data_IF_031740521637
#
_entry.id   IF_031740521637
#
_cell.length_a   1.000
_cell.length_b   1.000
_cell.length_c   1.000
_cell.angle_alpha   90.00
_cell.angle_beta   90.00
_cell.angle_gamma   90.00
#
_symmetry.space_group_name_H-M   'P 1'
#
loop_
_entity.id
_entity.type
_entity.pdbx_description
1 polymer ?
#
# COMPACT_ATOMS: atom_id res chain seq x y z
N UNK A 1 -9.13 -37.14 -63.77
CA UNK A 1 -8.76 -38.32 -62.69
C UNK A 1 -8.60 -37.37 -61.45
N UNK A 2 -8.81 -37.42 -60.36
CA UNK A 2 -8.85 -37.87 -59.60
C UNK A 2 -8.35 -37.64 -58.75
N UNK A 3 -9.22 -37.28 -57.19
CA UNK A 3 -10.58 -37.33 -56.35
C UNK A 3 -10.21 -36.51 -55.13
N UNK A 4 -11.75 -36.37 -54.72
CA UNK A 4 -12.12 -35.78 -53.50
C UNK A 4 -11.48 -36.78 -52.17
N UNK A 5 -11.35 -35.85 -51.45
CA UNK A 5 -12.16 -36.31 -49.72
C UNK A 5 -11.98 -35.31 -48.90
N UNK A 6 -13.09 -34.89 -48.29
CA UNK A 6 -13.07 -34.15 -47.08
C UNK A 6 -12.93 -34.60 -46.05
N UNK A 7 -13.27 -34.33 -44.95
CA UNK A 7 -13.81 -34.85 -43.15
C UNK A 7 -14.40 -33.59 -42.96
N UNK A 8 -15.34 -33.75 -42.36
CA UNK A 8 -16.74 -32.88 -41.87
C UNK A 8 -16.16 -31.93 -41.04
N UNK A 9 -16.90 -30.83 -40.92
CA UNK A 9 -17.05 -29.71 -39.63
C UNK A 9 -17.33 -30.65 -38.24
N UNK A 10 -16.83 -30.17 -37.25
CA UNK A 10 -17.45 -30.09 -35.87
C UNK A 10 -17.50 -28.47 -35.59
N UNK A 11 -18.72 -28.59 -34.98
CA UNK A 11 -19.58 -27.25 -34.99
C UNK A 11 -19.13 -26.23 -33.74
N UNK A 12 -19.15 -25.34 -34.07
CA UNK A 12 -19.23 -23.60 -33.01
C UNK A 12 -20.28 -23.95 -31.87
N UNK A 13 -19.60 -23.80 -30.31
CA UNK A 13 -20.80 -24.15 -29.48
C UNK A 13 -21.31 -22.73 -29.22
N UNK A 14 -22.99 -22.68 -29.61
CA UNK A 14 -23.89 -20.93 -29.38
C UNK A 14 -23.33 -21.11 -28.00
N UNK A 15 -24.04 -19.63 -27.38
CA UNK A 15 -23.91 -19.50 -26.35
C UNK A 15 -25.35 -19.52 -25.22
N UNK A 16 -25.77 -20.74 -24.45
CA UNK A 16 -26.47 -21.53 -23.74
C UNK A 16 -26.27 -22.51 -22.78
N UNK A 17 -25.33 -22.92 -22.44
CA UNK A 17 -24.51 -23.76 -21.81
C UNK A 17 -24.48 -23.35 -20.33
N UNK A 18 -24.50 -22.65 -19.66
CA UNK A 18 -24.01 -22.61 -18.46
C UNK A 18 -24.96 -22.01 -17.27
N UNK A 19 -25.68 -22.89 -17.11
CA UNK A 19 -26.34 -22.63 -15.77
C UNK A 19 -25.71 -22.33 -14.17
N UNK A 20 -26.55 -21.64 -13.56
CA UNK A 20 -26.24 -21.09 -12.13
C UNK A 20 -25.01 -21.98 -11.55
N UNK A 21 -23.96 -21.47 -10.60
CA UNK A 21 -22.91 -22.20 -9.92
C UNK A 21 -24.20 -22.47 -8.54
N UNK A 22 -23.88 -23.98 -8.32
CA UNK A 22 -24.62 -23.91 -6.52
C UNK A 22 -23.56 -23.82 -5.66
N UNK A 23 -24.15 -23.61 -4.86
CA UNK A 23 -24.04 -23.38 -3.48
C UNK A 23 -22.90 -24.28 -2.64
N UNK A 24 -21.80 -24.63 -2.57
CA UNK A 24 -20.57 -24.99 -2.16
C UNK A 24 -20.64 -25.12 -1.00
N UNK A 25 -21.04 -26.18 -0.07
CA UNK A 25 -20.91 -26.07 1.13
C UNK A 25 -20.06 -25.58 2.03
N UNK A 26 -19.64 -25.32 3.17
CA UNK A 26 -18.77 -24.84 3.70
C UNK A 26 -18.11 -25.89 5.06
N UNK A 27 -16.94 -26.69 5.46
CA UNK A 27 -16.63 -27.44 6.19
C UNK A 27 -17.20 -27.01 7.37
N UNK A 28 -17.32 -27.57 8.50
CA UNK A 28 -17.69 -27.34 9.84
C UNK A 28 -16.40 -27.03 10.43
N UNK A 29 -16.49 -26.05 11.79
CA UNK A 29 -15.22 -25.95 12.27
C UNK A 29 -14.82 -26.79 13.49
N UNK A 30 -13.85 -27.58 13.20
CA UNK A 30 -13.21 -28.91 14.42
C UNK A 30 -13.18 -28.33 15.63
N UNK A 31 -13.90 -29.12 16.78
CA UNK A 31 -13.44 -28.24 18.27
C UNK A 31 -12.24 -28.39 18.60
N UNK A 32 -11.86 -27.65 19.28
CA UNK A 32 -10.93 -27.32 20.33
C UNK A 32 -10.52 -28.87 21.34
N UNK A 33 -9.63 -29.36 21.24
CA UNK A 33 -8.92 -30.64 22.18
C UNK A 33 -8.70 -29.79 23.66
N UNK A 34 -9.28 -29.78 24.90
CA UNK A 34 -8.64 -29.23 25.67
C UNK A 34 -7.52 -30.57 26.51
N UNK A 35 -6.77 -30.01 27.30
CA UNK A 35 -5.96 -31.23 28.22
C UNK A 35 -4.17 -31.39 28.20
N UNK A 36 -3.61 -30.69 28.93
CA UNK A 36 -2.82 -30.78 29.50
C UNK A 36 -2.30 -30.39 31.11
N UNK A 37 -1.97 -30.93 31.64
CA UNK A 37 -1.48 -31.05 33.26
C UNK A 37 -1.12 -29.88 33.72
N UNK A 38 -1.50 -29.87 35.11
CA UNK A 38 -0.73 -28.66 35.99
C UNK A 38 0.52 -29.51 36.83
N UNK A 39 1.84 -29.05 36.69
CA UNK A 39 2.67 -28.96 37.72
C UNK A 39 3.29 -28.32 39.00
N UNK A 40 3.42 -29.20 40.29
CA UNK A 40 3.20 -28.02 41.12
C UNK A 40 4.08 -27.51 42.12
N UNK A 41 4.25 -26.91 43.22
CA UNK A 41 4.82 -25.41 43.79
C UNK A 41 5.98 -25.97 44.72
N UNK A 42 7.48 -25.23 44.80
CA UNK A 42 7.87 -25.01 45.56
C UNK A 42 8.45 -23.45 45.94
N UNK A 43 7.86 -22.88 46.62
CA UNK A 43 8.33 -22.90 48.31
C UNK A 43 10.24 -21.75 48.19
N UNK A 44 10.35 -20.80 48.64
CA UNK A 44 9.80 -19.96 50.23
C UNK A 44 10.18 -18.79 49.88
N UNK A 45 9.74 -17.26 50.50
CA UNK A 45 9.78 -17.24 51.72
C UNK A 45 8.88 -15.86 52.09
N UNK A 46 9.34 -15.39 53.55
CA UNK A 46 8.81 -14.11 53.89
C UNK A 46 10.26 -13.47 55.42
N UNK A 47 10.06 -12.64 55.95
CA UNK A 47 8.92 -12.34 56.45
C UNK A 47 8.57 -10.39 56.80
N UNK A 48 7.60 -9.80 56.46
CA UNK A 48 6.95 -8.63 57.28
C UNK A 48 7.84 -7.42 57.87
N UNK A 49 7.11 -6.47 57.38
CA UNK A 49 7.52 -4.60 58.04
C UNK A 49 7.34 -3.81 56.71
N UNK A 50 6.76 -2.60 56.79
CA UNK A 50 5.77 -2.02 58.20
C UNK A 50 5.27 -1.09 57.42
N UNK A 51 3.84 -0.62 58.13
CA UNK A 51 3.21 1.10 58.08
C UNK A 51 1.73 0.67 56.27
N UNK A 52 1.24 0.81 56.94
CA UNK A 52 0.14 1.90 56.00
C UNK A 52 -0.14 2.83 55.81
N UNK A 53 -0.82 3.30 54.44
CA UNK A 53 -1.32 4.06 54.36
C UNK A 53 -2.21 4.52 54.40
N UNK A 54 -3.40 5.30 54.45
CA UNK A 54 -5.16 4.48 53.58
C UNK A 54 -5.24 5.88 52.40
N UNK A 55 -5.58 5.67 51.23
CA UNK A 55 -5.84 6.73 50.77
C UNK A 55 -7.80 6.52 50.87
N UNK A 56 -8.33 7.66 50.92
CA UNK A 56 -9.35 7.51 51.22
C UNK A 56 -10.87 7.36 49.77
N UNK A 57 -11.55 6.36 50.16
CA UNK A 57 -12.38 5.94 48.95
C UNK A 57 -13.37 6.93 48.76
N UNK A 58 -12.65 8.44 47.85
CA UNK A 58 -13.91 9.11 47.48
C UNK A 58 -14.72 8.51 46.12
N UNK A 59 -16.14 8.75 46.84
CA UNK A 59 -17.26 8.07 45.58
C UNK A 59 -17.02 8.42 44.62
N UNK A 60 -17.69 6.84 44.13
CA UNK A 60 -17.56 6.95 42.55
C UNK A 60 -19.27 7.47 41.74
N UNK A 61 -18.89 8.59 41.98
CA UNK A 61 -20.60 9.57 41.29
C UNK A 61 -20.77 9.28 39.28
N UNK A 62 -21.47 8.16 39.21
CA UNK A 62 -21.22 7.87 37.80
C UNK A 62 -21.70 9.24 36.35
N UNK A 63 -19.78 9.81 36.02
CA UNK A 63 -20.37 10.82 35.08
C UNK A 63 -21.34 10.58 34.00
N UNK A 64 -22.19 11.37 33.66
CA UNK A 64 -22.91 11.09 32.95
C UNK A 64 -22.38 10.99 31.27
N UNK A 65 -23.22 10.00 31.07
CA UNK A 65 -22.71 9.63 29.11
C UNK A 65 -22.79 10.50 28.07
N UNK A 66 -23.31 12.20 28.70
CA UNK A 66 -23.32 13.40 27.98
C UNK A 66 -21.74 14.06 27.81
N UNK A 67 -21.36 14.01 29.47
CA UNK A 67 -20.33 14.48 29.67
C UNK A 67 -19.05 13.39 29.25
N UNK A 68 -18.99 11.91 29.46
CA UNK A 68 -18.20 11.33 28.87
C UNK A 68 -17.90 11.61 27.09
N UNK A 69 -19.09 11.52 26.14
CA UNK A 69 -19.15 11.64 24.78
C UNK A 69 -18.79 13.45 24.45
N UNK A 70 -18.70 14.61 25.87
CA UNK A 70 -17.90 15.08 25.31
C UNK A 70 -16.20 15.46 25.49
N UNK A 71 -15.47 14.59 26.47
CA UNK A 71 -14.47 14.59 26.64
C UNK A 71 -14.00 14.15 25.52
N UNK A 72 -14.51 12.68 24.60
CA UNK A 72 -14.25 12.07 23.75
C UNK A 72 -13.94 12.66 22.65
N UNK A 73 -14.74 14.43 22.37
CA UNK A 73 -14.14 15.16 20.81
C UNK A 73 -12.94 15.84 21.65
N UNK A 74 -12.32 16.15 22.93
CA UNK A 74 -11.31 16.70 22.89
C UNK A 74 -10.06 15.94 22.79
N UNK A 75 -10.22 14.93 22.76
CA UNK A 75 -8.45 14.00 22.36
C UNK A 75 -9.01 13.53 21.63
N UNK A 76 -9.79 13.17 20.42
CA UNK A 76 -9.80 12.82 19.00
C UNK A 76 -8.65 13.24 18.11
N UNK A 77 -7.14 12.36 18.18
CA UNK A 77 -6.33 13.37 17.04
C UNK A 77 -6.42 13.82 15.80
N UNK A 78 -6.26 14.96 15.21
CA UNK A 78 -6.10 15.08 13.88
C UNK A 78 -5.61 14.62 12.74
N UNK A 79 -6.15 13.07 13.08
CA UNK A 79 -5.84 11.88 11.69
C UNK A 79 -6.08 13.37 10.15
N UNK A 80 -5.40 13.15 9.85
CA UNK A 80 -5.83 13.80 8.04
C UNK A 80 -7.50 13.27 7.40
N UNK A 81 -8.60 13.39 7.80
CA UNK A 81 -9.42 12.30 8.17
C UNK A 81 -9.74 11.99 6.99
N UNK A 82 -9.77 10.50 6.27
CA UNK A 82 -10.32 10.16 4.84
C UNK A 82 -11.10 10.19 4.46
N UNK A 83 -11.68 11.73 3.86
CA UNK A 83 -12.41 12.14 3.58
C UNK A 83 -12.76 11.93 1.87
N UNK A 84 -11.82 11.67 1.20
CA UNK A 84 -11.94 11.41 -0.13
C UNK A 84 -10.73 10.31 -0.71
N UNK A 85 -11.56 8.99 -0.31
CA UNK A 85 -10.89 7.79 -0.75
C UNK A 85 -11.72 7.21 -1.28
N UNK A 86 -11.50 6.03 -2.38
CA UNK A 86 -12.27 5.14 -3.34
C UNK A 86 -13.40 4.40 -2.96
N UNK A 87 -14.65 4.30 -2.93
CA UNK A 87 -15.85 3.79 -2.72
C UNK A 87 -16.05 1.93 -3.59
N UNK A 88 -15.18 2.35 -4.42
CA UNK A 88 -15.28 0.95 -5.13
C UNK A 88 -13.82 0.41 -5.65
N UNK A 89 -13.35 -1.23 -6.04
CA UNK A 89 -12.38 -1.37 -6.67
C UNK A 89 -11.50 -1.06 -7.53
N UNK A 90 -10.55 -0.08 -6.85
CA UNK A 90 -9.61 0.55 -7.72
C UNK A 90 -8.41 0.46 -7.76
N UNK A 91 -8.04 0.55 -9.15
CA UNK A 91 -6.50 0.23 -9.13
C UNK A 91 -5.48 1.53 -9.01
N UNK A 92 -3.89 1.53 -8.70
CA UNK A 92 -3.19 2.92 -8.26
C UNK A 92 -3.57 3.78 -8.72
N UNK A 93 -3.28 3.46 -10.07
CA UNK A 93 -3.50 5.02 -11.30
C UNK A 93 -4.66 5.75 -11.45
N UNK A 94 -5.88 5.01 -10.84
CA UNK A 94 -7.34 5.16 -11.01
C UNK A 94 -7.49 5.96 -9.43
N UNK A 95 -6.90 5.85 -8.16
CA UNK A 95 -6.75 6.01 -6.87
C UNK A 95 -7.28 7.67 -6.23
N UNK A 96 -7.13 8.49 -7.44
CA UNK A 96 -8.02 10.02 -7.37
C UNK A 96 -9.53 10.38 -7.42
N UNK A 97 -9.55 9.41 -8.63
CA UNK A 97 -11.01 9.02 -9.21
C UNK A 97 -12.12 8.53 -8.00
N UNK A 98 -12.36 9.44 -7.19
CA UNK A 98 -13.54 9.87 -5.99
C UNK A 98 -14.68 10.41 -6.54
N UNK A 99 -15.80 10.38 -5.36
CA UNK A 99 -17.00 11.09 -5.81
C UNK A 99 -17.18 12.83 -5.69
N UNK A 100 -15.99 12.61 -5.19
CA UNK A 100 -15.45 14.34 -4.31
C UNK A 100 -14.79 14.90 -5.77
N UNK A 101 -13.85 13.84 -6.54
CA UNK A 101 -12.99 14.33 -7.40
C UNK A 101 -14.15 15.52 -8.33
N UNK A 102 -12.50 16.54 -8.46
CA UNK A 102 -12.56 17.91 -9.29
C UNK A 102 -11.26 17.78 -10.19
N UNK A 103 -11.39 18.24 -11.35
CA UNK A 103 -10.74 18.43 -12.26
C UNK A 103 -9.70 19.49 -11.83
N UNK A 104 -10.05 20.84 -11.15
CA UNK A 104 -9.25 22.06 -11.11
C UNK A 104 -8.13 21.51 -9.62
N UNK A 105 -8.30 19.99 -8.43
CA UNK A 105 -7.11 19.83 -8.15
C UNK A 105 -6.06 19.30 -8.53
N UNK A 106 -6.13 18.66 -9.79
CA UNK A 106 -5.29 17.71 -11.03
C UNK A 106 -4.31 19.61 -11.52
N UNK A 107 -5.27 20.56 -11.62
CA UNK A 107 -4.18 21.90 -11.63
C UNK A 107 -3.50 22.06 -10.66
N UNK A 108 -4.06 22.07 -9.52
CA UNK A 108 -3.50 22.77 -8.35
C UNK A 108 -2.39 21.94 -7.83
N UNK A 109 -2.76 20.51 -8.10
CA UNK A 109 -1.15 19.37 -7.91
C UNK A 109 -0.28 19.91 -8.93
N UNK A 110 -0.43 19.88 -10.26
CA UNK A 110 0.65 20.60 -11.35
C UNK A 110 1.69 21.63 -10.79
N UNK A 111 0.09 23.18 -10.35
CA UNK A 111 1.05 24.01 -9.75
C UNK A 111 2.39 23.92 -8.64
N UNK A 112 1.52 22.76 -7.27
CA UNK A 112 2.29 22.68 -6.31
C UNK A 112 3.50 22.05 -6.54
N UNK A 113 3.30 21.14 -7.77
CA UNK A 113 4.37 19.85 -8.25
C UNK A 113 5.52 21.17 -9.20
N UNK A 114 5.30 22.30 -9.62
CA UNK A 114 6.20 22.49 -10.95
C UNK A 114 6.85 24.05 -9.93
N UNK A 115 5.90 24.72 -8.71
CA UNK A 115 6.82 24.86 -8.15
C UNK A 115 7.68 24.58 -6.83
N UNK A 116 7.25 23.36 -6.45
CA UNK A 116 8.69 22.78 -5.71
C UNK A 116 9.52 22.41 -6.33
N UNK A 117 9.50 21.23 -7.88
CA UNK A 117 10.42 21.05 -8.39
C UNK A 117 10.83 22.49 -8.83
N UNK A 118 10.92 23.48 -9.46
CA UNK A 118 11.65 24.68 -9.84
C UNK A 118 12.42 25.26 -8.51
N UNK A 119 11.68 25.20 -7.32
CA UNK A 119 12.19 26.12 -6.38
C UNK A 119 13.13 25.07 -5.65
N UNK A 120 13.44 23.98 -5.36
CA UNK A 120 14.20 22.93 -4.88
C UNK A 120 15.22 22.29 -5.95
N UNK A 121 15.26 22.45 -7.04
CA UNK A 121 16.27 22.33 -8.11
C UNK A 121 16.81 23.81 -7.85
N UNK A 122 16.88 24.70 -7.87
CA UNK A 122 16.99 26.05 -7.73
C UNK A 122 17.83 26.08 -6.27
N UNK A 123 17.00 25.69 -4.92
CA UNK A 123 17.84 25.67 -4.16
C UNK A 123 19.14 24.86 -3.86
N UNK A 124 18.72 23.34 -3.90
CA UNK A 124 19.49 22.47 -4.26
C UNK A 124 20.54 22.55 -5.13
N UNK A 125 20.61 23.42 -6.54
CA UNK A 125 21.64 24.18 -7.13
C UNK A 125 22.38 24.62 -6.71
N UNK A 126 21.89 25.55 -5.56
CA UNK A 126 23.00 26.42 -5.48
C UNK A 126 23.50 25.80 -3.58
N UNK A 127 22.73 24.89 -3.08
CA UNK A 127 23.56 24.22 -2.33
C UNK A 127 24.65 23.11 -2.90
N UNK A 128 24.55 23.00 -3.97
CA UNK A 128 25.57 21.93 -4.83
C UNK A 128 26.65 23.03 -5.47
N UNK A 129 26.67 23.67 -5.48
CA UNK A 129 27.40 25.12 -5.85
C UNK A 129 28.38 25.50 -4.72
N UNK A 130 27.80 25.40 -3.33
CA UNK A 130 28.18 26.07 -2.13
C UNK A 130 29.37 24.45 -1.71
N UNK A 131 29.10 23.20 -1.74
CA UNK A 131 29.62 22.54 -1.65
C UNK A 131 30.75 21.78 -2.71
N UNK A 132 31.26 22.49 -3.66
CA UNK A 132 32.05 22.25 -4.39
C UNK A 132 33.10 23.75 -3.57
N UNK A 133 32.60 24.61 -3.53
CA UNK A 133 33.06 25.54 -3.34
C UNK A 133 34.14 25.27 -1.96
N UNK A 134 33.27 24.64 -0.90
CA UNK A 134 33.87 24.40 0.33
C UNK A 134 34.81 23.36 0.15
N UNK A 135 34.51 22.96 -0.89
CA UNK A 135 35.61 21.66 -1.02
C UNK A 135 37.12 21.88 -1.90
N UNK A 136 36.99 22.88 -2.69
CA UNK A 136 37.88 23.26 -3.94
C UNK A 136 38.35 24.50 -3.84
N UNK A 137 37.77 25.62 -3.14
CA UNK A 137 37.94 27.17 -3.10
C UNK A 137 37.52 27.81 -4.32
N UNK A 138 36.89 26.96 -4.89
CA UNK A 138 36.36 27.06 -6.96
C UNK A 138 34.98 27.25 -6.77
N UNK A 139 34.43 27.71 -7.82
CA UNK A 139 33.13 27.41 -8.65
C UNK A 139 33.22 27.62 -9.68
N UNK A 140 32.59 26.07 -10.65
CA UNK A 140 33.07 25.97 -12.05
C UNK A 140 31.81 26.36 -12.16
N UNK A 141 31.87 27.42 -13.36
CA UNK A 141 30.94 28.35 -13.88
C UNK A 141 29.68 27.39 -14.72
N UNK A 142 28.72 27.38 -15.21
CA UNK A 142 27.67 26.89 -16.03
C UNK A 142 28.15 26.59 -17.22
N UNK A 143 28.30 25.60 -17.76
CA UNK A 143 28.33 24.91 -18.74
C UNK A 143 30.25 23.53 -18.47
N UNK A 144 30.68 23.68 -17.83
CA UNK A 144 32.00 23.25 -17.31
C UNK A 144 31.64 21.24 -16.94
N UNK A 145 30.58 21.01 -17.30
CA UNK A 145 30.09 19.65 -17.16
C UNK A 145 30.15 19.40 -15.70
N UNK A 146 29.53 17.96 -15.22
CA UNK A 146 29.06 17.95 -13.82
C UNK A 146 30.39 17.85 -12.88
N UNK A 147 29.46 18.67 -11.85
CA UNK A 147 30.43 18.47 -10.94
C UNK A 147 30.17 17.56 -9.75
N UNK A 148 30.96 17.13 -8.77
CA UNK A 148 30.56 16.47 -7.70
C UNK A 148 29.14 17.07 -6.08
N UNK A 149 29.73 18.02 -5.86
CA UNK A 149 28.57 18.92 -5.64
C UNK A 149 27.12 18.83 -5.88
N UNK A 150 27.26 19.41 -7.49
CA UNK A 150 25.89 19.67 -8.53
C UNK A 150 25.33 18.13 -8.43
N UNK A 151 26.41 16.92 -8.77
CA UNK A 151 25.39 16.06 -8.55
C UNK A 151 24.79 15.51 -7.09
N UNK A 152 25.23 16.06 -6.25
CA UNK A 152 24.70 15.72 -4.80
C UNK A 152 23.57 16.46 -4.89
N UNK A 153 23.74 18.09 -5.22
CA UNK A 153 22.64 18.92 -5.26
C UNK A 153 21.17 18.01 -6.29
N UNK A 154 21.66 17.84 -7.67
CA UNK A 154 20.22 17.41 -8.31
C UNK A 154 19.69 15.83 -7.68
N UNK A 155 20.17 15.13 -7.20
CA UNK A 155 19.57 14.10 -6.08
C UNK A 155 18.65 14.56 -5.33
N UNK A 156 19.42 15.42 -4.23
CA UNK A 156 18.50 15.99 -4.00
C UNK A 156 17.09 16.80 -3.47
N UNK A 157 17.45 17.63 -5.11
CA UNK A 157 15.90 18.42 -5.61
C UNK A 157 15.44 17.55 -6.37
N UNK A 158 15.85 16.01 -6.52
CA UNK A 158 14.94 14.88 -7.52
C UNK A 158 14.15 14.10 -5.98
N UNK A 159 14.98 13.91 -4.82
CA UNK A 159 14.46 13.54 -3.49
C UNK A 159 13.53 14.43 -3.03
N UNK A 160 13.32 15.50 -2.83
CA UNK A 160 12.51 16.16 -2.30
C UNK A 160 11.02 16.38 -3.13
N UNK A 161 10.93 15.57 -4.42
CA UNK A 161 9.95 15.22 -4.87
C UNK A 161 8.69 13.98 -3.85
N UNK A 162 9.19 13.34 -2.88
CA UNK A 162 9.18 12.82 -1.83
C UNK A 162 7.64 13.59 -1.12
N UNK A 163 8.54 14.43 -0.39
CA UNK A 163 7.53 15.81 0.42
C UNK A 163 6.61 16.64 -0.33
N UNK A 164 7.44 17.01 -1.59
CA UNK A 164 6.44 17.62 -2.96
C UNK A 164 5.15 16.60 -2.98
N UNK A 165 5.14 15.25 -3.26
CA UNK A 165 3.75 14.45 -3.01
C UNK A 165 3.25 14.23 -2.09
N UNK A 166 3.88 14.55 -0.58
CA UNK A 166 3.07 14.62 0.42
C UNK A 166 2.14 16.17 -0.04
N UNK A 167 2.66 17.25 0.27
CA UNK A 167 1.63 18.27 -0.55
C UNK A 167 0.80 18.00 -1.38
N UNK A 168 0.94 17.77 -2.80
CA UNK A 168 0.03 17.30 -3.14
C UNK A 168 -1.06 16.03 -2.97
N UNK A 169 -0.80 14.70 -1.97
CA UNK A 169 -2.19 14.27 -1.30
C UNK A 169 -2.76 15.02 -0.43
N UNK A 170 -1.94 16.33 0.35
CA UNK A 170 -3.64 17.35 0.74
C UNK A 170 -4.61 17.91 -0.14
N UNK A 171 -4.13 18.38 -1.18
CA UNK A 171 -4.78 18.86 -2.49
C UNK A 171 -6.02 17.96 -2.41
N UNK A 172 -5.71 16.54 -3.06
CA UNK A 172 -6.37 15.62 -3.09
C UNK A 172 -7.19 14.70 -1.78
N UNK A 173 -6.66 15.49 -0.29
CA UNK A 173 -7.35 15.23 0.50
C UNK A 173 -7.37 13.54 1.34
N UNK A 174 -6.30 13.06 0.54
CA UNK A 174 -5.70 11.71 1.21
C UNK A 174 -4.24 11.32 1.90
N UNK A 175 -4.33 10.82 2.92
CA UNK A 175 -2.98 10.90 3.34
C UNK A 175 -1.85 10.49 2.93
N UNK A 176 -0.65 10.19 2.73
CA UNK A 176 0.30 10.53 2.08
C UNK A 176 0.67 8.66 1.61
N UNK A 177 0.21 8.16 3.23
CA UNK A 177 0.48 6.71 2.72
C UNK A 177 -0.58 5.96 1.57
N UNK A 178 -1.20 6.72 0.71
CA UNK A 178 -2.41 5.99 0.30
C UNK A 178 -1.19 6.51 -1.55
N UNK A 179 -0.50 7.95 -1.60
CA UNK A 179 0.38 7.59 -2.54
C UNK A 179 1.54 6.87 -2.65
N UNK A 180 1.98 5.58 -1.90
CA UNK A 180 2.89 4.76 -1.81
C UNK A 180 1.75 3.08 -2.23
N UNK A 181 1.10 3.34 -1.66
CA UNK A 181 0.02 2.12 -2.42
C UNK A 181 -1.17 2.15 -2.31
N UNK A 182 -1.83 1.10 -2.67
CA UNK A 182 -3.40 0.71 -2.33
C UNK A 182 -3.61 0.12 -1.17
N UNK A 183 -2.93 -0.28 -0.55
CA UNK A 183 -2.96 -0.61 0.88
C UNK A 183 -2.72 0.11 1.91
N UNK A 184 -2.60 1.56 1.52
CA UNK A 184 -2.44 2.79 2.69
C UNK A 184 -1.04 2.38 3.44
N UNK A 185 0.37 1.93 2.78
CA UNK A 185 1.20 1.85 3.32
C UNK A 185 2.40 1.20 2.58
N UNK A 186 3.85 1.69 2.43
CA UNK A 186 4.56 1.38 1.90
C UNK A 186 4.84 -0.13 2.19
N UNK A 187 5.05 -1.34 1.53
CA UNK A 187 5.09 -2.59 1.72
C UNK A 187 6.68 -3.14 1.35
N UNK A 188 7.10 -2.62 2.18
CA UNK A 188 8.59 -3.41 3.14
C UNK A 188 9.11 -5.01 2.74
N UNK A 189 8.20 -5.40 2.89
CA UNK A 189 8.62 -6.91 2.84
C UNK A 189 8.37 -7.33 0.79
N UNK A 190 7.47 -6.78 0.51
CA UNK A 190 7.60 -6.87 -0.95
C UNK A 190 8.85 -5.90 -1.99
N UNK A 191 8.74 -4.79 -1.27
CA UNK A 191 10.04 -3.82 -1.91
C UNK A 191 11.18 -4.59 -2.12
N UNK A 192 12.04 -5.08 -0.33
CA UNK A 192 13.04 -5.79 -0.22
C UNK A 192 13.29 -6.86 -1.45
N UNK A 193 12.05 -8.11 -1.21
CA UNK A 193 11.93 -8.81 -2.45
C UNK A 193 11.95 -8.08 -3.85
N UNK A 194 11.39 -7.17 -4.32
CA UNK A 194 11.86 -6.81 -5.84
C UNK A 194 13.10 -6.07 -5.71
N UNK A 195 14.01 -5.78 -5.20
CA UNK A 195 15.24 -5.48 -5.14
C UNK A 195 15.89 -6.61 -5.31
N UNK A 196 15.82 -7.35 -4.71
CA UNK A 196 16.87 -8.74 -4.32
C UNK A 196 16.24 -9.81 -5.75
N UNK A 197 15.31 -9.38 -6.47
CA UNK A 197 15.03 -10.28 -7.76
C UNK A 197 15.20 -9.38 -8.98
N UNK A 198 15.57 -7.81 -9.11
CA UNK A 198 15.83 -7.25 -10.26
C UNK A 198 17.46 -7.34 -10.20
N UNK A 199 18.08 -7.46 -8.78
CA UNK A 199 19.67 -7.22 -8.55
C UNK A 199 20.51 -8.40 -9.70
N UNK A 200 19.61 -9.40 -9.59
CA UNK A 200 20.85 -10.53 -10.69
C UNK A 200 20.83 -9.75 -12.11
N UNK A 201 19.76 -9.36 -12.36
CA UNK A 201 19.48 -9.39 -14.13
C UNK A 201 20.87 -7.91 -14.48
N UNK A 202 21.04 -6.88 -13.43
CA UNK A 202 21.72 -5.38 -13.53
C UNK A 202 23.61 -6.47 -13.25
N UNK A 203 23.19 -7.34 -12.38
CA UNK A 203 24.47 -8.01 -12.00
C UNK A 203 25.13 -8.98 -13.15
N UNK A 204 25.05 -9.67 -13.66
CA UNK A 204 24.47 -10.04 -15.00
C UNK A 204 24.57 -8.90 -16.08
N UNK A 205 23.84 -8.10 -16.62
CA UNK A 205 24.30 -6.55 -17.42
C UNK A 205 25.89 -6.37 -17.19
N UNK A 206 26.16 -5.80 -16.26
CA UNK A 206 27.02 -5.12 -15.86
C UNK A 206 28.56 -6.12 -15.83
N UNK A 207 28.50 -7.31 -15.48
CA UNK A 207 29.56 -8.23 -16.02
C UNK A 207 29.62 -8.61 -17.03
N UNK A 208 28.64 -8.59 -17.99
CA UNK A 208 28.93 -8.97 -19.47
C UNK A 208 29.33 -7.59 -20.11
N UNK A 209 29.34 -6.56 -19.65
CA UNK A 209 29.88 -4.92 -20.06
C UNK A 209 31.03 -4.76 -20.04
N UNK A 210 31.30 -5.13 -18.89
CA UNK A 210 33.06 -5.38 -17.69
C UNK A 210 33.91 -6.53 -18.94
N UNK A 211 32.92 -7.60 -19.36
CA UNK A 211 34.26 -8.75 -20.06
C UNK A 211 33.82 -8.22 -21.55
N UNK A 212 33.14 -7.48 -22.58
CA UNK A 212 33.05 -7.46 -23.59
C UNK A 212 32.87 -5.90 -24.13
N UNK A 213 32.89 -4.87 -23.15
CA UNK A 213 33.13 -3.45 -23.15
C UNK A 213 34.70 -2.70 -23.66
N UNK A 214 34.81 -1.83 -24.09
CA UNK A 214 36.31 -1.76 -23.54
C UNK A 214 36.30 -1.05 -22.35
N UNK A 215 37.86 -0.96 -21.98
CA UNK A 215 38.11 -1.62 -20.55
C UNK A 215 38.70 0.17 -20.71
N UNK A 216 37.79 1.06 -19.99
CA UNK A 216 38.01 2.06 -19.49
C UNK A 216 38.51 2.24 -18.12
N UNK A 217 40.12 2.88 -18.30
CA UNK A 217 40.84 2.71 -17.29
C UNK A 217 39.91 3.44 -15.68
N UNK A 218 39.91 2.29 -14.48
CA UNK A 218 39.22 2.80 -13.33
C UNK A 218 40.67 2.85 -12.41
N UNK A 219 40.27 4.95 -12.18
CA UNK A 219 40.98 5.62 -11.14
C UNK A 219 40.52 5.75 -9.91
N UNK A 220 41.21 5.80 -8.66
CA UNK A 220 40.61 6.46 -7.42
C UNK A 220 41.44 8.02 -7.38
N UNK A 221 40.48 8.89 -7.78
CA UNK A 221 40.60 10.38 -8.05
C UNK A 221 39.90 11.01 -6.71
N UNK A 222 40.24 12.50 -6.78
CA UNK A 222 40.07 13.04 -5.28
C UNK A 222 38.52 13.24 -4.77
N UNK A 223 37.62 13.03 -5.73
CA UNK A 223 35.72 12.83 -5.34
C UNK A 223 35.44 11.48 -5.44
N UNK A 224 36.45 10.45 -5.62
CA UNK A 224 35.90 8.96 -5.04
C UNK A 224 35.04 8.71 -3.97
N UNK A 225 36.09 9.04 -2.81
CA UNK A 225 35.14 8.61 -1.65
C UNK A 225 33.46 9.54 -1.66
N UNK A 226 33.68 10.92 -1.54
CA UNK A 226 32.43 11.75 -1.70
C UNK A 226 31.39 11.34 -2.48
N UNK A 227 31.63 10.53 -4.06
CA UNK A 227 30.67 10.07 -4.88
C UNK A 227 30.14 8.95 -4.74
N UNK A 228 31.11 7.95 -4.11
CA UNK A 228 30.67 6.96 -3.34
C UNK A 228 29.08 7.16 -2.31
N UNK A 229 29.72 7.98 -1.55
CA UNK A 229 28.42 8.52 -0.51
C UNK A 229 27.38 8.76 -0.90
N UNK A 230 27.24 9.99 -1.76
CA UNK A 230 26.57 10.59 -2.71
C UNK A 230 25.72 9.92 -3.61
N UNK A 231 26.22 8.74 -4.31
CA UNK A 231 25.41 7.71 -5.34
C UNK A 231 24.76 6.85 -4.23
N UNK A 232 25.63 6.21 -3.28
CA UNK A 232 24.42 5.06 -2.39
C UNK A 232 23.79 6.08 -1.36
N UNK A 233 23.45 6.72 -1.00
CA UNK A 233 22.32 8.05 -0.08
C UNK A 233 21.58 8.29 -0.68
N UNK A 234 22.06 9.01 -1.78
CA UNK A 234 21.34 9.76 -2.72
C UNK A 234 20.58 9.74 -3.57
N UNK A 235 20.90 8.36 -4.76
CA UNK A 235 20.72 7.82 -6.09
C UNK A 235 19.05 7.35 -5.27
N UNK A 236 18.95 5.98 -4.43
CA UNK A 236 18.00 5.85 -3.60
C UNK A 236 16.73 6.59 -3.44
N UNK A 237 16.88 7.93 -3.18
CA UNK A 237 16.15 8.94 -2.38
C UNK A 237 15.09 9.32 -4.01
N UNK A 238 16.76 9.69 -4.99
CA UNK A 238 16.23 10.79 -5.93
C UNK A 238 15.39 9.59 -7.26
N UNK A 239 15.74 8.15 -7.41
CA UNK A 239 14.92 7.11 -7.95
C UNK A 239 13.01 7.04 -7.18
N UNK A 240 13.26 7.14 -5.99
CA UNK A 240 12.07 7.32 -5.78
C UNK A 240 11.09 8.39 -5.52
N UNK A 241 11.91 9.43 -5.53
CA UNK A 241 11.26 10.92 -5.84
C UNK A 241 10.87 10.94 -7.17
N UNK A 242 11.24 10.68 -8.16
CA UNK A 242 10.50 10.53 -9.20
C UNK A 242 9.62 9.53 -10.26
N UNK A 243 9.40 8.62 -8.87
CA UNK A 243 8.32 7.38 -9.02
C UNK A 243 7.56 8.18 -8.45
N UNK A 244 7.34 9.02 -7.41
CA UNK A 244 6.45 9.46 -6.52
C UNK A 244 5.73 10.66 -7.49
N UNK A 245 6.83 11.75 -8.53
CA UNK A 245 6.94 12.77 -9.47
C UNK A 245 5.57 11.99 -10.54
N UNK A 246 6.22 10.70 -11.12
CA UNK A 246 6.21 10.30 -12.05
C UNK A 246 4.28 9.46 -12.06
N UNK A 247 5.03 8.04 -11.71
CA UNK A 247 3.65 7.44 -11.33
C UNK A 247 2.84 7.96 -10.09
N UNK A 248 3.25 8.50 -9.06
CA UNK A 248 1.99 9.02 -7.78
C UNK A 248 1.63 10.71 -8.60
N UNK A 249 2.55 11.46 -9.15
CA UNK A 249 1.78 12.39 -9.41
C UNK A 249 0.93 12.80 -10.85
N UNK A 250 1.52 12.78 -11.70
CA UNK A 250 1.25 12.61 -12.98
C UNK A 250 0.58 11.56 -13.97
N UNK A 251 0.90 10.44 -13.35
CA UNK A 251 -0.20 9.22 -14.08
C UNK A 251 -1.86 9.08 -13.13
N UNK A 252 -1.72 9.26 -11.68
CA UNK A 252 -3.02 9.02 -11.37
C UNK A 252 -3.43 10.73 -11.84
N UNK A 253 -2.78 11.98 -11.32
CA UNK A 253 -3.69 13.38 -12.34
C UNK A 253 -4.40 12.99 -13.64
N UNK A 254 -3.65 12.27 -14.58
CA UNK A 254 -4.05 12.23 -15.65
C UNK A 254 -5.34 11.25 -16.22
N UNK A 255 -5.17 9.49 -15.20
CA UNK A 255 -5.60 8.60 -14.91
C UNK A 255 -7.17 8.62 -14.20
N UNK A 256 -7.51 10.31 -13.11
CA UNK A 256 -8.12 11.09 -12.90
C UNK A 256 -9.79 11.85 -13.01
N UNK A 257 -9.21 11.56 -14.42
CA UNK A 257 -10.07 12.07 -15.67
C UNK A 257 -11.35 11.10 -15.88
N UNK A 258 -10.46 9.66 -16.07
CA UNK A 258 -11.09 8.68 -16.22
C UNK A 258 -12.37 7.93 -15.28
N UNK A 259 -13.58 7.51 -15.24
CA UNK A 259 -14.56 7.38 -14.33
C UNK A 259 -14.02 5.87 -14.25
N UNK A 260 -13.58 5.01 -12.65
CA UNK A 260 -13.32 3.88 -12.72
C UNK A 260 -14.66 2.63 -12.67
N UNK A 261 -16.07 3.14 -13.55
CA UNK A 261 -16.92 2.51 -13.18
C UNK A 261 -17.37 1.11 -14.01
N UNK A 262 -15.99 0.76 -15.02
CA UNK A 262 -15.90 -0.12 -16.20
C UNK A 262 -14.62 -0.65 -16.33
N UNK A 263 -14.70 -1.99 -17.00
CA UNK A 263 -13.04 -2.42 -17.28
C UNK A 263 -12.73 -1.31 -18.17
N UNK A 264 -13.51 -1.47 -19.17
CA UNK A 264 -12.73 -0.89 -20.16
C UNK A 264 -12.01 1.23 -19.98
N UNK A 265 -13.41 1.92 -19.04
CA UNK A 265 -12.44 3.06 -18.78
C UNK A 265 -11.27 2.93 -18.13
N UNK A 266 -11.51 1.72 -16.57
CA UNK A 266 -9.83 1.53 -15.92
C UNK A 266 -8.73 1.60 -16.31
N UNK A 267 -8.97 0.57 -17.84
CA UNK A 267 -8.07 0.55 -18.80
C UNK A 267 -7.50 1.82 -19.43
N UNK A 268 -8.72 2.48 -20.10
CA UNK A 268 -8.34 3.87 -20.71
C UNK A 268 -7.67 4.70 -20.05
N UNK A 269 -8.40 4.62 -17.97
CA UNK A 269 -7.30 5.55 -17.06
C UNK A 269 -6.22 4.86 -17.27
N UNK A 270 -5.59 4.09 -17.42
CA UNK A 270 -4.03 3.52 -16.88
C UNK A 270 -3.41 3.68 -18.07
N UNK A 271 -3.47 3.63 -19.63
CA UNK A 271 -2.70 3.72 -20.83
C UNK A 271 -2.99 5.36 -21.08
N UNK A 272 -4.07 6.18 -20.49
CA UNK A 272 -3.71 7.69 -20.78
C UNK A 272 -2.65 7.99 -19.58
N UNK A 273 -3.13 7.95 -18.47
CA UNK A 273 -1.99 8.17 -17.21
C UNK A 273 -0.32 7.39 -17.45
N UNK A 274 -0.39 6.16 -17.81
CA UNK A 274 0.99 5.70 -18.07
C UNK A 274 1.19 6.20 -19.51
N UNK A 275 0.71 6.64 -20.52
CA UNK A 275 1.72 7.31 -21.93
C UNK A 275 1.85 9.08 -20.95
N UNK A 276 1.19 9.43 -20.52
CA UNK A 276 1.63 10.97 -20.21
C UNK A 276 2.60 10.92 -19.56
N UNK A 277 2.46 10.02 -18.25
CA UNK A 277 3.52 9.81 -17.42
C UNK A 277 5.09 9.54 -17.79
N UNK A 278 5.02 8.94 -19.24
CA UNK A 278 6.16 8.23 -20.02
C UNK A 278 6.72 9.41 -20.65
N UNK A 279 5.47 10.36 -21.13
CA UNK A 279 6.36 11.51 -22.19
C UNK A 279 6.80 12.38 -21.00
N UNK A 280 6.26 12.43 -20.24
CA UNK A 280 7.10 13.29 -19.00
C UNK A 280 8.56 13.27 -18.54
N UNK A 281 8.09 11.65 -18.36
CA UNK A 281 9.50 10.96 -17.68
C UNK A 281 10.48 11.22 -18.77
N UNK A 282 10.61 10.94 -20.29
CA UNK A 282 10.94 11.41 -20.97
C UNK A 282 11.85 12.63 -21.88
N UNK A 283 10.91 13.50 -21.47
CA UNK A 283 11.47 14.99 -21.77
C UNK A 283 12.10 15.57 -20.36
N UNK A 284 11.65 15.10 -19.71
CA UNK A 284 12.39 15.60 -18.71
C UNK A 284 14.28 14.97 -18.27
N UNK A 285 14.47 14.21 -19.24
CA UNK A 285 15.55 13.70 -19.28
C UNK A 285 16.28 14.30 -20.47
N UNK A 286 15.55 15.43 -20.98
CA UNK A 286 16.03 16.42 -22.32
C UNK A 286 17.26 15.90 -23.17
N UNK A 287 17.18 14.52 -23.96
CA UNK A 287 17.82 13.89 -24.32
C UNK A 287 17.24 14.48 -25.61
N UNK A 288 18.64 14.99 -26.98
CA UNK A 288 18.83 14.80 -28.35
C UNK A 288 18.72 13.89 -28.81
N UNK A 289 19.07 12.43 -28.08
CA UNK A 289 19.43 11.09 -29.13
C UNK A 289 17.85 10.41 -28.75
N UNK A 290 17.74 10.02 -29.99
CA UNK A 290 16.19 9.38 -30.08
C UNK A 290 15.92 8.02 -29.78
N UNK A 291 16.97 7.00 -29.41
CA UNK A 291 17.17 5.78 -28.76
C UNK A 291 17.44 6.02 -27.03
N UNK A 292 17.73 7.30 -26.80
CA UNK A 292 17.74 7.63 -25.67
C UNK A 292 16.16 7.54 -25.41
N UNK A 293 15.54 8.42 -25.59
CA UNK A 293 14.15 8.99 -25.48
C UNK A 293 13.27 7.85 -25.34
N UNK A 294 13.24 6.98 -26.76
CA UNK A 294 13.14 5.52 -26.52
C UNK A 294 12.97 4.40 -25.63
N UNK A 295 14.41 4.92 -24.86
CA UNK A 295 14.52 3.87 -23.42
C UNK A 295 13.70 4.39 -22.67
N UNK A 296 13.83 5.83 -22.11
CA UNK A 296 13.53 6.49 -21.28
C UNK A 296 11.59 6.25 -20.88
N UNK A 297 11.12 6.17 -22.18
CA UNK A 297 9.80 6.12 -22.23
C UNK A 297 9.05 5.05 -22.17
N UNK A 298 10.18 3.98 -22.96
CA UNK A 298 9.49 2.28 -22.19
C UNK A 298 9.84 2.09 -21.00
N UNK A 299 10.91 2.63 -20.27
CA UNK A 299 11.39 2.51 -18.97
C UNK A 299 10.42 2.89 -18.12
N UNK A 300 10.07 4.06 -18.46
CA UNK A 300 9.01 4.86 -17.87
C UNK A 300 7.32 4.11 -17.84
N UNK A 301 7.13 3.88 -19.27
CA UNK A 301 6.11 2.62 -19.43
C UNK A 301 5.61 1.61 -18.71
N UNK A 302 6.87 0.59 -18.54
CA UNK A 302 7.18 -0.89 -17.94
C UNK A 302 6.90 0.11 -16.19
N UNK A 303 7.74 0.68 -15.22
CA UNK A 303 7.13 1.51 -14.27
C UNK A 303 6.01 1.98 -14.17
N UNK A 304 4.82 2.23 -14.98
CA UNK A 304 3.66 2.78 -14.84
C UNK A 304 2.65 1.34 -14.60
N UNK A 305 3.13 0.23 -15.46
CA UNK A 305 2.60 -0.76 -16.18
C UNK A 305 2.68 -1.96 -14.52
N UNK A 306 4.21 -1.77 -14.00
CA UNK A 306 4.23 -2.37 -12.42
C UNK A 306 3.81 -1.98 -11.35
N UNK A 307 2.85 -0.31 -11.00
CA UNK A 307 2.59 0.21 -10.64
C UNK A 307 0.87 -0.09 -10.74
N UNK A 308 0.31 -0.74 -11.50
CA UNK A 308 -0.96 -0.88 -11.99
C UNK A 308 -0.79 -2.36 -11.61
N UNK A 309 -0.34 -3.43 -12.00
CA UNK A 309 -0.37 -5.10 -12.13
C UNK A 309 -0.20 -5.20 -10.31
N UNK A 310 1.29 -4.29 -9.58
CA UNK A 310 1.36 -4.52 -8.08
C UNK A 310 0.21 -3.35 -6.81
N UNK A 311 -0.15 -2.26 -7.42
CA UNK A 311 -0.81 -1.49 -7.05
C UNK A 311 0.24 -0.35 -6.10
N UNK A 312 1.05 -0.07 -6.43
CA UNK A 312 1.81 0.81 -5.44
C UNK A 312 3.23 0.83 -6.44
N UNK A 313 4.01 2.11 -5.83
CA UNK A 313 5.24 1.99 -6.43
C UNK A 313 6.71 1.35 -6.34
N UNK A 314 5.93 0.34 -4.64
CA UNK A 314 7.48 -0.52 -4.46
C UNK A 314 8.01 -1.27 -6.00
N UNK A 315 7.45 -1.98 -6.88
CA UNK A 315 7.67 -2.38 -7.77
C UNK A 315 9.00 -1.70 -8.87
N UNK A 316 8.14 -0.53 -9.01
CA UNK A 316 8.96 0.13 -9.82
C UNK A 316 9.94 1.14 -9.44
N UNK A 317 9.67 1.69 -7.76
CA UNK A 317 11.00 2.07 -7.37
C UNK A 317 12.09 1.33 -7.16
N UNK A 318 12.03 -0.09 -6.54
CA UNK A 318 13.13 -1.14 -6.48
C UNK A 318 13.56 -1.43 -8.10
N UNK A 319 12.96 -1.65 -9.11
CA UNK A 319 13.86 -1.55 -10.40
C UNK A 319 14.42 -0.44 -11.01
N UNK A 320 13.91 0.90 -10.43
CA UNK A 320 14.72 2.28 -10.70
C UNK A 320 15.48 2.56 -9.22
N UNK A 321 16.07 1.63 -8.25
CA UNK A 321 16.53 2.23 -7.97
C UNK A 321 17.96 1.41 -7.91
N UNK A 322 18.01 -0.44 -8.30
CA UNK A 322 18.55 -1.18 -9.23
C UNK A 322 19.55 -0.81 -10.80
N UNK A 323 18.67 -0.16 -11.43
CA UNK A 323 19.08 0.23 -12.25
C UNK A 323 19.83 1.48 -12.58
N UNK A 324 19.58 2.38 -11.32
CA UNK A 324 20.42 3.73 -11.25
C UNK A 324 22.04 3.52 -10.54
N UNK A 325 21.60 2.48 -9.57
CA UNK A 325 22.88 1.94 -8.81
C UNK A 325 23.96 1.44 -9.80
N UNK A 326 23.30 0.60 -10.44
CA UNK A 326 24.12 -0.14 -11.40
C UNK A 326 24.74 0.72 -12.53
N UNK A 327 23.98 1.41 -13.00
CA UNK A 327 24.60 2.96 -14.23
C UNK A 327 25.41 3.79 -13.84
N UNK A 328 25.06 3.96 -12.37
CA UNK A 328 26.17 4.79 -11.49
C UNK A 328 27.57 4.17 -10.60
N UNK A 329 27.85 2.54 -10.83
CA UNK A 329 28.48 2.13 -10.39
C UNK A 329 29.88 2.60 -10.58
N UNK A 330 30.30 2.98 -11.48
CA UNK A 330 31.90 3.39 -12.15
C UNK A 330 31.87 4.32 -11.95
N UNK A 331 31.03 5.59 -11.72
CA UNK A 331 31.17 6.73 -11.65
C UNK A 331 32.22 7.39 -10.54
N UNK A 332 32.55 6.72 -9.09
CA UNK A 332 33.45 7.06 -8.21
C UNK A 332 34.56 6.97 -9.01
N UNK A 333 35.12 6.07 -9.64
CA UNK A 333 36.03 5.67 -10.30
C UNK A 333 36.52 6.30 -11.60
N UNK A 334 35.73 6.61 -12.89
CA UNK A 334 36.23 7.57 -14.07
C UNK A 334 35.99 9.12 -13.35
N UNK A 335 36.26 9.92 -15.30
CA UNK A 335 35.70 11.31 -15.50
C UNK A 335 34.12 11.20 -15.28
N UNK A 336 33.31 12.12 -14.75
CA UNK A 336 31.67 11.80 -14.99
C UNK A 336 31.57 13.41 -15.51
N UNK A 337 32.67 14.18 -15.43
CA UNK A 337 31.88 15.68 -16.22
C UNK A 337 30.99 15.70 -17.34
N UNK A 338 31.19 14.72 -18.25
CA UNK A 338 30.51 14.67 -19.51
C UNK A 338 29.28 13.48 -19.57
N UNK A 339 29.16 13.11 -17.94
CA UNK A 339 28.24 11.77 -17.66
C UNK A 339 26.81 12.32 -18.19
N UNK A 340 26.40 13.28 -18.29
CA UNK A 340 25.10 13.84 -18.92
C UNK A 340 24.98 14.17 -20.11
N UNK A 341 25.86 13.58 -21.04
CA UNK A 341 25.89 14.14 -22.74
C UNK A 341 24.57 12.67 -23.08
N UNK A 342 23.74 13.36 -23.76
CA UNK A 342 23.01 13.03 -24.42
C UNK A 342 22.32 13.43 -26.01
N UNK A 343 23.33 14.06 -26.70
CA UNK A 343 23.48 14.53 -27.49
C UNK A 343 23.09 12.99 -28.81
N UNK A 344 22.89 13.52 -30.10
CA UNK A 344 22.40 12.50 -30.99
C UNK A 344 23.62 11.91 -31.54
N UNK A 345 23.20 10.44 -31.40
CA UNK A 345 24.54 9.37 -31.51
C UNK A 345 24.73 9.03 -29.97
N UNK A 346 24.61 9.61 -28.60
CA UNK A 346 24.61 9.30 -27.72
C UNK A 346 24.40 7.58 -27.40
N UNK A 347 23.33 6.87 -28.22
CA UNK A 347 22.50 5.65 -28.27
C UNK A 347 22.71 5.20 -29.37
N UNK A 348 22.10 3.80 -29.59
CA UNK A 348 21.51 3.10 -30.45
C UNK A 348 20.68 1.89 -30.38
N UNK A 349 19.99 1.72 -31.50
CA UNK A 349 19.32 0.00 -31.76
C UNK A 349 20.19 -1.09 -30.57
N UNK A 350 21.23 -1.11 -30.37
CA UNK A 350 21.81 -2.32 -29.49
C UNK A 350 21.70 -1.60 -28.23
N UNK A 351 22.08 -0.86 -27.88
CA UNK A 351 21.78 -0.21 -26.61
C UNK A 351 20.78 -0.12 -25.96
N UNK A 352 20.21 0.14 -26.70
CA UNK A 352 18.48 0.22 -26.07
C UNK A 352 18.43 -1.49 -25.90
N UNK A 353 18.24 -2.40 -26.82
CA UNK A 353 18.14 -3.62 -26.61
C UNK A 353 18.95 -4.28 -25.25
N UNK A 354 20.22 -3.63 -25.18
CA UNK A 354 21.18 -3.79 -24.17
C UNK A 354 20.11 -3.79 -22.60
N UNK A 355 20.31 -2.10 -22.53
CA UNK A 355 19.40 -1.26 -21.54
C UNK A 355 18.40 -2.15 -20.92
N UNK A 356 16.91 -2.36 -22.08
CA UNK A 356 15.75 -2.45 -21.73
C UNK A 356 16.08 -4.04 -21.50
N UNK A 357 16.50 -4.70 -21.89
CA UNK A 357 16.63 -6.28 -21.07
C UNK A 357 16.27 -6.77 -19.99
N UNK A 358 16.91 -6.11 -19.07
CA UNK A 358 16.94 -6.63 -17.44
C UNK A 358 15.47 -5.51 -16.94
N UNK A 359 15.42 -4.09 -17.29
CA UNK A 359 14.13 -3.65 -17.31
C UNK A 359 12.58 -4.96 -17.62
N UNK A 360 12.95 -5.41 -18.81
CA UNK A 360 11.55 -6.61 -19.26
C UNK A 360 11.77 -7.73 -18.55
N UNK A 361 12.88 -8.35 -18.17
CA UNK A 361 13.21 -9.31 -17.54
C UNK A 361 12.62 -9.08 -15.98
N UNK A 362 12.84 -7.88 -15.60
CA UNK A 362 12.54 -7.60 -14.35
C UNK A 362 10.75 -7.53 -14.16
N UNK A 363 10.43 -6.91 -15.05
CA UNK A 363 9.04 -6.91 -15.11
C UNK A 363 8.01 -7.88 -14.93
N UNK A 364 8.32 -8.90 -16.31
CA UNK A 364 8.08 -10.24 -16.32
C UNK A 364 8.39 -10.72 -15.14
N UNK A 365 9.49 -11.02 -13.88
CA UNK A 365 9.45 -11.73 -12.60
C UNK A 365 8.87 -10.96 -11.84
N UNK A 366 8.90 -9.67 -11.45
CA UNK A 366 8.20 -9.12 -10.69
C UNK A 366 6.44 -9.12 -11.24
N UNK A 367 5.97 -8.96 -11.96
CA UNK A 367 4.51 -9.33 -12.41
C UNK A 367 4.02 -11.31 -11.58
N UNK A 368 4.87 -12.21 -11.88
CA UNK A 368 4.82 -13.15 -12.01
C UNK A 368 5.01 -13.29 -9.96
N UNK A 369 6.03 -12.74 -9.71
CA UNK A 369 5.60 -12.76 -8.38
C UNK A 369 4.53 -12.35 -7.76
N UNK A 370 4.17 -10.92 -8.37
CA UNK A 370 3.06 -10.23 -7.55
C UNK A 370 1.75 -11.37 -7.96
N UNK A 371 1.65 -11.83 -8.77
CA UNK A 371 0.60 -13.10 -9.07
C UNK A 371 0.78 -14.03 -7.63
N UNK A 372 1.84 -14.88 -8.11
CA UNK A 372 2.20 -16.10 -7.28
C UNK A 372 2.13 -15.98 -5.44
N UNK A 373 2.08 -14.11 -4.97
CA UNK A 373 2.51 -14.17 -3.83
C UNK A 373 0.68 -13.35 -3.45
N UNK A 374 -0.16 -12.90 -4.22
CA UNK A 374 -1.41 -12.34 -4.13
C UNK A 374 -1.26 -11.72 -3.86
N UNK A 375 -0.34 -10.28 -4.51
CA UNK A 375 0.06 -9.17 -4.04
C UNK A 375 -1.37 -7.98 -4.16
N UNK A 376 -1.68 -7.44 -3.36
CA UNK A 376 -3.37 -6.56 -3.48
C UNK A 376 -2.63 -5.49 -4.18
N UNK A 377 -3.59 -5.48 -5.56
CA UNK A 377 -3.17 -4.51 -6.21
C UNK A 377 -4.54 -3.34 -7.07
N UNK A 378 -5.68 -3.26 -6.01
CA UNK A 378 -6.78 -3.11 -6.25
C UNK A 378 -7.63 -3.11 -5.06
N UNK A 379 -7.86 -1.89 -4.52
CA UNK A 379 -8.40 -1.50 -3.01
C UNK A 379 -9.80 -0.74 -3.16
N UNK A 380 -10.80 -0.85 -2.44
CA UNK A 380 -11.90 0.29 -1.72
C UNK A 380 -11.84 0.78 -0.96
N UNK A 381 -11.02 1.51 -0.35
CA UNK A 381 -11.02 1.54 1.20
C UNK A 381 -11.89 2.97 1.74
N UNK A 382 -12.81 3.59 0.78
CA UNK A 382 -14.01 4.64 1.30
C UNK A 382 -15.40 3.71 1.13
N UNK A 383 -15.38 2.50 0.74
CA UNK A 383 -16.29 0.91 0.66
C UNK A 383 -16.90 0.46 1.93
N UNK A 384 -15.51 0.95 2.94
CA UNK A 384 -16.47 0.36 4.46
C UNK A 384 -16.48 1.75 4.71
N UNK A 385 -17.72 1.81 5.27
CA UNK A 385 -18.63 2.74 5.97
C UNK A 385 -18.00 2.90 6.79
N UNK A 386 -17.87 4.20 7.84
CA UNK A 386 -17.62 4.51 9.45
C UNK A 386 -17.85 3.51 10.18
N UNK A 387 -16.39 2.78 10.77
CA UNK A 387 -16.68 1.36 11.14
C UNK A 387 -17.78 1.72 12.46
N UNK A 388 -18.35 0.88 12.12
CA UNK A 388 -19.20 0.84 13.85
C UNK A 388 -18.56 0.81 15.07
N UNK A 389 -18.36 1.86 15.91
CA UNK A 389 -17.93 1.44 17.28
C UNK A 389 -17.98 -0.27 17.75
N UNK A 390 -16.89 -0.84 17.96
CA UNK A 390 -16.68 -2.06 18.83
C UNK A 390 -18.08 -2.67 19.74
N UNK A 391 -18.63 -3.66 19.74
CA UNK A 391 -19.94 -3.46 19.74
C UNK A 391 -19.41 -3.73 21.40
N UNK A 392 -20.61 -3.11 22.22
CA UNK A 392 -20.25 -3.33 23.67
C UNK A 392 -20.15 -4.55 24.36
N UNK A 393 -18.99 -5.12 25.23
CA UNK A 393 -18.88 -6.08 25.11
C UNK A 393 -19.99 -6.85 26.25
N UNK A 394 -20.53 -8.08 25.48
CA UNK A 394 -21.49 -8.51 25.95
C UNK A 394 -20.94 -9.11 27.77
N UNK A 395 -21.70 -8.49 28.41
CA UNK A 395 -21.18 -9.60 29.64
C UNK A 395 -21.49 -10.66 30.12
N UNK A 396 -20.15 -10.94 30.63
CA UNK A 396 -19.92 -12.34 30.71
C UNK A 396 -21.23 -12.88 31.13
N UNK A 397 -21.86 -13.43 31.30
CA UNK A 397 -22.87 -14.08 32.16
C UNK A 397 -22.06 -15.52 32.52
N UNK A 398 -22.52 -15.10 33.62
CA UNK A 398 -21.72 -16.25 34.81
C UNK A 398 -21.99 -17.62 34.43
N UNK A 399 -21.52 -18.70 33.99
CA UNK A 399 -21.61 -20.49 33.93
C UNK A 399 -23.04 -21.12 34.79
N UNK A 400 -24.08 -21.28 34.32
CA UNK A 400 -25.13 -21.59 35.09
C UNK A 400 -24.83 -23.25 35.94
N UNK A 401 -25.01 -23.08 37.55
CA UNK A 401 -24.49 -24.37 38.14
C UNK A 401 -24.87 -25.59 37.62
N UNK A 402 -23.84 -26.55 37.15
CA UNK A 402 -24.13 -27.90 36.92
C UNK A 402 -25.06 -28.43 37.84
N UNK A 403 -25.85 -29.03 37.70
CA UNK A 403 -26.84 -30.29 38.48
C UNK A 403 -25.92 -31.23 38.90
N UNK A 404 -25.95 -31.48 40.12
CA UNK A 404 -24.97 -32.75 40.43
C UNK A 404 -26.31 -33.88 39.93
N UNK A 405 -25.87 -35.09 39.84
CA UNK A 405 -25.86 -36.68 39.56
C UNK A 405 -26.98 -37.29 40.77
N UNK A 406 -27.75 -37.56 41.18
CA UNK A 406 -28.78 -38.13 42.09
C UNK A 406 -27.90 -39.43 43.18
N UNK A 407 -28.21 -40.01 43.99
CA UNK A 407 -28.11 -41.24 44.97
C UNK A 407 -29.49 -41.79 44.28
N UNK A 408 -29.38 -42.88 44.66
CA UNK A 408 -30.62 -44.15 44.11
C UNK A 408 -31.20 -45.28 45.08
N UNK A 409 -32.36 -45.16 46.05
CA UNK A 409 -33.37 -46.32 45.99
C UNK A 409 -34.70 -45.99 46.45
N UNK A 410 -35.58 -46.57 46.07
CA UNK A 410 -35.72 -48.02 45.50
C UNK A 410 -37.15 -48.50 45.12
N UNK A 411 -37.68 -49.84 44.94
CA UNK A 411 -38.79 -50.39 44.30
C UNK A 411 -40.39 -50.18 44.53
N UNK A 412 -41.35 -50.08 43.44
CA UNK A 412 -42.57 -51.24 43.46
C UNK A 412 -43.35 -50.49 42.67
N UNK A 413 -43.96 -52.05 41.78
CA UNK A 413 -44.59 -52.54 40.87
C UNK A 413 -45.98 -51.79 40.19
N UNK A 414 -46.33 -50.96 39.03
CA UNK A 414 -47.34 -51.55 38.51
C UNK A 414 -48.59 -50.56 38.40
N UNK A 415 -49.68 -51.20 37.79
CA UNK A 415 -49.75 -51.39 36.64
C UNK A 415 -50.20 -50.47 35.36
N UNK A 416 -50.62 -51.04 34.36
CA UNK A 416 -50.98 -50.52 33.08
C UNK A 416 -52.06 -49.91 32.56
N UNK A 417 -52.97 -49.11 32.13
CA UNK A 417 -53.99 -49.37 31.11
C UNK A 417 -53.81 -48.17 29.47
N UNK A 418 -54.56 -48.04 29.03
CA UNK A 418 -54.86 -47.20 27.46
C UNK A 418 -55.62 -46.71 26.62
N UNK A 419 -55.58 -45.53 25.93
CA UNK A 419 -55.64 -44.75 24.89
C UNK A 419 -56.99 -43.77 26.03
N UNK A 420 -58.11 -43.31 25.05
CA UNK A 420 -57.76 -42.48 23.36
C UNK A 420 -57.78 -41.15 23.51
N UNK A 421 -57.58 -40.51 21.96
CA UNK A 421 -57.59 -38.82 21.76
C UNK A 421 -59.04 -38.44 21.39
N UNK A 422 -59.16 -37.08 21.68
CA UNK A 422 -59.93 -36.16 21.08
C UNK A 422 -59.88 -34.77 21.91
N UNK A 423 -60.70 -34.13 21.71
CA UNK A 423 -60.95 -33.28 20.46
C UNK A 423 -61.31 -31.54 20.49
N UNK A 424 -61.87 -31.48 19.39
CA UNK A 424 -61.86 -29.95 18.83
C UNK A 424 -62.67 -28.80 19.94
N UNK A 425 -62.53 -27.47 20.17
CA UNK A 425 -63.38 -26.38 19.80
C UNK A 425 -62.56 -25.14 21.14
N UNK A 426 -63.01 -23.75 20.35
CA UNK A 426 -62.63 -22.79 21.64
C UNK A 426 -64.14 -22.37 21.85
N UNK A 427 -64.52 -21.38 22.26
CA UNK A 427 -63.76 -19.84 22.02
C UNK A 427 -63.60 -19.23 23.36
N UNK A 428 -63.36 -17.50 22.80
CA UNK A 428 -63.61 -16.40 24.12
C UNK A 428 -64.66 -16.33 25.16
N UNK A 429 -64.22 -15.87 25.97
CA UNK A 429 -64.62 -13.93 26.02
C UNK A 429 -65.04 -13.54 26.94
N UNK A 430 -64.87 -12.23 27.42
CA UNK A 430 -64.94 -11.30 28.85
C UNK A 430 -64.51 -11.54 30.02
N UNK A 431 -63.22 -10.89 30.87
CA UNK A 431 -63.68 -9.75 31.08
C UNK A 431 -64.49 -9.42 32.65
N UNK A 432 -63.76 -8.83 33.67
CA UNK A 432 -64.17 -8.69 34.80
C UNK A 432 -63.02 -8.21 36.04
N UNK A 433 -63.36 -6.64 36.18
CA UNK A 433 -62.55 -5.73 37.26
C UNK A 433 -62.92 -5.82 38.78
N UNK A 434 -63.00 -5.59 39.43
CA UNK A 434 -61.06 -5.14 40.33
C UNK A 434 -60.86 -5.35 41.39
N UNK A 435 -59.54 -4.46 41.73
CA UNK A 435 -58.96 -3.88 43.06
C UNK A 435 -58.78 -4.55 44.31
N UNK A 436 -57.68 -4.01 44.85
CA UNK A 436 -57.26 -3.28 45.91
C UNK A 436 -56.02 -2.85 46.05
N UNK A 437 -55.52 -1.71 46.90
CA UNK A 437 -54.70 -0.74 47.22
C UNK A 437 -54.97 0.10 48.53
N UNK A 438 -54.05 0.13 49.57
CA UNK A 438 -53.43 0.97 49.69
C UNK A 438 -51.95 0.38 51.10
N UNK A 439 -50.93 1.52 51.23
CA UNK A 439 -49.84 1.41 52.03
C UNK A 439 -48.55 1.49 50.95
N UNK A 440 -47.45 2.55 51.01
CA UNK A 440 -47.34 3.43 52.24
C UNK A 440 -47.00 2.81 53.39
N UNK A 441 -45.88 3.04 54.23
CA UNK A 441 -44.66 4.31 53.53
C UNK A 441 -43.53 3.98 54.58
N UNK A 442 -42.22 4.71 54.39
CA UNK A 442 -41.54 5.17 55.03
C UNK A 442 -40.05 4.45 55.48
N UNK A 443 -39.24 5.31 55.40
CA UNK A 443 -37.75 5.78 55.89
C UNK A 443 -37.53 5.01 57.32
N UNK A 444 -35.93 5.32 57.45
CA UNK A 444 -35.09 5.12 58.42
C UNK A 444 -34.48 3.81 58.32
N UNK A 445 -32.76 3.52 58.35
CA UNK A 445 -31.91 4.62 58.82
C UNK A 445 -31.16 4.13 60.33
N UNK A 446 -30.17 3.08 59.91
CA UNK A 446 -29.65 3.34 61.29
C UNK A 446 -27.74 2.96 60.73
#
# INVERSE_FOLDING_TARGET
>A
MSENNHPQSDGTPGPSQWGPPQPRQLPEPAGVPHGLPVSDSSVSSAPAGAARLQYPTSGSTPVPARDQAAMAWQYAPYLPAERDLPTRPTHYHGFWRTEKWRWWRVLLAAAVTLAGFFGTGFAFGLFGYAIDFARTGKIDGPGTGLTAGLFLGNNLALASLIPIALLVSLVFRQPMRWMSSVTGRFRWRWFGACLAWCLPFWIVLATLTSLVGEKGELAMHKDTVFMIFAVLLTTPLQCVGEEFLCRGIVNRGVASFFPQTTRLLQVLSAIAGGAVSSVVFMLLHNAGDVWLNVNYFLFASIGCYLGWVTGGLEASSAMHIINNLTAMATLPFTDFSGMFNREAGSSSPAILLIDLTPVVLAAIVLTWRAHRKKITNVSAPGAAGPTAPPAPAQPIQPPAPYGQPGWTTGPQQGPSQEYPPQGYWGPRQFLGRPGMVPGSTGWGSA
#
